data_IF_268471418710
#
_entry.id   IF_268471418710
#
_cell.length_a   1.000
_cell.length_b   1.000
_cell.length_c   1.000
_cell.angle_alpha   90.00
_cell.angle_beta   90.00
_cell.angle_gamma   90.00
#
_symmetry.space_group_name_H-M   'P 1'
#
loop_
_entity.id
_entity.type
_entity.pdbx_description
1 polymer ?
#
# COMPACT_ATOMS: atom_id res chain seq x y z
N UNK A 1 -5.34 -13.92 27.46
CA UNK A 1 -6.43 -13.95 26.33
C UNK A 1 -6.93 -12.46 26.27
N UNK A 2 -7.97 -11.99 27.72
CA UNK A 2 -8.59 -10.75 26.95
C UNK A 2 -7.92 -9.86 26.66
N UNK A 3 -6.94 -9.33 27.28
CA UNK A 3 -5.81 -8.37 27.57
C UNK A 3 -5.64 -7.85 25.65
N UNK A 4 -5.05 -9.00 25.66
CA UNK A 4 -4.65 -9.37 23.92
C UNK A 4 -6.10 -9.22 22.89
N UNK A 5 -6.86 -9.58 23.03
CA UNK A 5 -7.90 -9.44 22.47
C UNK A 5 -8.40 -7.92 22.40
N UNK A 6 -8.51 -7.04 23.55
CA UNK A 6 -8.78 -5.95 23.82
C UNK A 6 -7.62 -4.94 23.11
N UNK A 7 -6.51 -5.31 23.03
CA UNK A 7 -5.54 -4.81 22.18
C UNK A 7 -5.74 -4.56 20.75
N UNK A 8 -6.37 -6.03 20.61
CA UNK A 8 -6.13 -6.30 18.89
C UNK A 8 -7.22 -5.82 18.04
N UNK A 9 -8.42 -5.73 19.09
CA UNK A 9 -9.56 -4.68 18.56
C UNK A 9 -9.00 -2.75 18.29
N UNK A 10 -8.53 -2.60 19.93
CA UNK A 10 -8.02 -1.17 19.52
C UNK A 10 -7.18 -0.76 18.48
N UNK A 11 -6.35 -2.27 18.01
CA UNK A 11 -5.51 -1.58 16.68
C UNK A 11 -6.11 -1.68 15.54
N UNK A 12 -6.99 -2.30 15.63
CA UNK A 12 -7.65 -2.39 14.04
C UNK A 12 -8.52 -1.15 13.59
N UNK A 13 -9.26 -0.03 14.73
CA UNK A 13 -9.23 0.90 14.74
C UNK A 13 -9.20 1.78 14.44
N UNK A 14 -8.12 1.91 14.82
CA UNK A 14 -6.77 3.03 14.31
C UNK A 14 -6.23 3.56 13.08
N UNK A 15 -6.27 1.89 12.77
CA UNK A 15 -5.90 1.69 11.25
C UNK A 15 -6.83 2.21 10.04
N UNK A 16 -8.29 1.94 10.39
CA UNK A 16 -9.09 1.83 9.29
C UNK A 16 -9.28 3.78 9.63
N UNK A 17 -8.92 4.52 11.38
CA UNK A 17 -9.44 5.86 10.54
C UNK A 17 -8.10 6.44 9.95
N UNK A 18 -6.73 5.58 10.21
CA UNK A 18 -5.72 5.97 9.36
C UNK A 18 -5.85 5.68 7.73
N UNK A 19 -6.23 5.11 7.39
CA UNK A 19 -6.62 4.60 5.85
C UNK A 19 -7.88 5.23 5.35
N UNK A 20 -8.99 5.68 6.08
CA UNK A 20 -10.07 6.74 6.01
C UNK A 20 -9.31 8.05 5.57
N UNK A 21 -8.85 8.31 6.27
CA UNK A 21 -7.88 9.60 6.53
C UNK A 21 -7.08 9.82 5.02
N UNK A 22 -6.51 8.75 4.78
CA UNK A 22 -5.41 8.85 3.48
C UNK A 22 -6.88 9.05 2.27
N UNK A 23 -7.84 8.26 2.18
CA UNK A 23 -8.81 7.63 1.26
C UNK A 23 -9.62 9.15 0.85
N UNK A 24 -10.09 9.80 2.20
CA UNK A 24 -10.38 10.96 2.33
C UNK A 24 -9.27 12.07 1.50
N UNK A 25 -8.32 12.49 2.17
CA UNK A 25 -7.29 13.31 1.33
C UNK A 25 -7.07 13.42 0.07
N UNK A 26 -6.96 11.93 -0.23
CA UNK A 26 -7.03 11.72 -1.83
C UNK A 26 -8.20 12.24 -2.49
N UNK A 27 -9.41 12.20 -1.95
CA UNK A 27 -10.46 12.90 -2.44
C UNK A 27 -10.71 14.55 -2.55
N UNK A 28 -10.45 14.75 -2.05
CA UNK A 28 -10.46 16.73 -1.34
C UNK A 28 -9.37 16.82 -2.34
N UNK A 29 -8.56 16.47 -2.97
CA UNK A 29 -7.44 17.01 -4.14
C UNK A 29 -8.04 16.69 -5.25
N UNK A 30 -9.05 15.86 -5.38
CA UNK A 30 -9.41 15.58 -6.66
C UNK A 30 -10.46 17.29 -7.54
N UNK A 31 -9.94 17.98 -8.64
CA UNK A 31 -11.14 19.10 -8.91
C UNK A 31 -12.32 18.20 -9.26
N UNK A 32 -13.40 18.87 -8.48
CA UNK A 32 -14.82 18.28 -8.78
C UNK A 32 -15.14 18.97 -10.41
N UNK A 33 -15.15 18.12 -11.76
CA UNK A 33 -15.17 18.49 -12.96
C UNK A 33 -14.11 17.85 -13.74
N UNK A 34 -15.04 16.43 -13.41
CA UNK A 34 -15.01 16.03 -15.35
C UNK A 34 -16.55 15.03 -15.32
N UNK A 35 -17.31 15.67 -15.97
CA UNK A 35 -18.23 14.98 -15.72
C UNK A 35 -18.83 14.52 -17.40
N UNK A 36 -18.29 15.19 -18.35
CA UNK A 36 -18.46 15.46 -19.39
C UNK A 36 -17.57 15.97 -20.96
N UNK A 37 -16.31 14.56 -20.71
CA UNK A 37 -15.84 14.47 -22.13
C UNK A 37 -15.15 13.35 -22.42
N UNK A 38 -15.82 12.56 -23.08
CA UNK A 38 -14.71 11.18 -23.60
C UNK A 38 -14.27 11.98 -24.79
N UNK A 39 -12.90 11.84 -24.32
CA UNK A 39 -11.82 11.83 -26.05
C UNK A 39 -11.98 10.97 -26.75
N UNK A 40 -12.28 10.67 -28.04
CA UNK A 40 -11.85 9.89 -28.76
C UNK A 40 -10.57 9.28 -28.93
N UNK A 41 -10.36 8.32 -28.78
CA UNK A 41 -8.69 7.50 -28.79
C UNK A 41 -8.18 8.31 -30.29
N UNK A 42 -7.05 9.11 -30.46
CA UNK A 42 -6.39 8.13 -31.67
C UNK A 42 -4.60 8.30 -31.07
N UNK A 43 -4.21 7.19 -31.25
CA UNK A 43 -3.10 6.81 -31.15
C UNK A 43 -1.82 6.56 -31.85
N UNK A 44 -2.01 7.92 -32.99
CA UNK A 44 -1.10 8.22 -33.87
C UNK A 44 -0.21 9.27 -34.00
N UNK A 45 0.17 9.24 -33.29
CA UNK A 45 1.78 10.31 -33.47
C UNK A 45 2.51 10.60 -31.97
N UNK A 46 3.40 9.56 -31.47
CA UNK A 46 4.18 10.33 -30.78
C UNK A 46 5.74 9.68 -30.94
N UNK A 47 6.09 10.51 -31.99
CA UNK A 47 7.73 10.60 -31.99
C UNK A 47 8.47 11.82 -30.48
N UNK A 48 9.39 11.38 -31.18
CA UNK A 48 10.74 11.42 -30.09
C UNK A 48 10.64 12.90 -29.21
N UNK A 49 9.60 13.91 -29.64
CA UNK A 49 9.85 15.22 -29.25
C UNK A 49 9.44 15.37 -28.17
N UNK A 50 8.77 14.70 -27.74
CA UNK A 50 8.17 14.78 -26.31
C UNK A 50 8.91 14.59 -25.00
N UNK A 51 9.71 14.22 -25.14
CA UNK A 51 10.93 13.51 -24.17
C UNK A 51 11.95 15.27 -23.97
N UNK A 52 12.63 16.24 -25.02
CA UNK A 52 12.96 17.22 -25.15
C UNK A 52 12.45 18.22 -24.42
N UNK A 53 10.90 18.61 -24.04
CA UNK A 53 10.29 19.73 -23.78
C UNK A 53 9.94 19.91 -22.05
N UNK A 54 10.53 18.64 -21.74
CA UNK A 54 10.59 18.91 -20.04
C UNK A 54 11.60 19.38 -19.23
N UNK A 55 12.48 19.95 -20.11
CA UNK A 55 13.50 20.50 -19.89
C UNK A 55 13.49 22.37 -19.60
N UNK A 56 11.82 22.54 -19.96
CA UNK A 56 11.54 24.17 -19.55
C UNK A 56 10.38 24.28 -18.81
N UNK A 57 10.35 23.47 -17.69
CA UNK A 57 10.05 23.67 -16.29
C UNK A 57 10.77 24.40 -15.22
N UNK A 58 10.25 25.14 -14.73
CA UNK A 58 11.17 25.72 -13.50
C UNK A 58 11.98 24.81 -13.07
N UNK A 59 13.45 24.96 -12.45
CA UNK A 59 13.58 22.95 -12.33
C UNK A 59 13.26 23.20 -10.54
N UNK A 60 13.03 24.30 -9.70
CA UNK A 60 12.53 23.78 -8.56
C UNK A 60 11.44 23.01 -8.28
N UNK A 61 10.38 23.21 -9.22
CA UNK A 61 9.19 22.34 -9.12
C UNK A 61 9.84 20.85 -9.91
N UNK A 62 10.92 20.67 -10.73
CA UNK A 62 11.30 19.58 -11.16
C UNK A 62 12.02 18.19 -10.04
N UNK A 63 12.83 19.55 -8.95
CA UNK A 63 12.85 19.27 -7.93
C UNK A 63 12.01 18.58 -6.79
N UNK A 64 11.14 19.15 -6.62
CA UNK A 64 10.06 19.20 -5.19
C UNK A 64 9.38 17.61 -6.23
N UNK A 65 9.45 17.68 -7.53
CA UNK A 65 8.38 16.18 -7.63
C UNK A 65 9.16 15.16 -7.31
N UNK A 66 10.57 14.92 -8.08
CA UNK A 66 11.37 14.00 -7.87
C UNK A 66 11.80 13.72 -6.28
N UNK A 67 11.47 15.02 -5.64
CA UNK A 67 11.68 13.95 -4.22
C UNK A 67 10.30 13.38 -3.62
N UNK A 68 9.61 14.59 -4.07
CA UNK A 68 7.81 13.60 -3.17
C UNK A 68 7.98 11.61 -4.38
N UNK A 69 8.64 11.74 -5.24
CA UNK A 69 8.20 10.53 -6.22
C UNK A 69 8.95 9.52 -5.01
N UNK A 70 10.45 9.70 -5.14
CA UNK A 70 11.54 9.42 -4.28
C UNK A 70 11.21 8.89 -2.65
N UNK A 71 10.28 9.39 -2.54
CA UNK A 71 9.91 9.64 -0.93
C UNK A 71 8.79 8.48 -0.88
N UNK A 72 7.88 8.70 -1.84
CA UNK A 72 6.91 7.24 -1.69
C UNK A 72 7.09 6.16 -2.39
N UNK A 73 8.11 6.01 -3.33
CA UNK A 73 8.86 4.32 -3.43
C UNK A 73 9.81 3.86 -2.83
N UNK A 74 10.17 5.31 -1.49
CA UNK A 74 11.54 4.45 -0.59
C UNK A 74 10.62 4.22 0.73
N UNK A 75 9.13 4.52 1.18
CA UNK A 75 8.37 3.99 2.02
C UNK A 75 7.69 3.21 1.53
N UNK A 76 7.12 2.67 0.09
CA UNK A 76 6.56 1.85 -0.18
C UNK A 76 7.64 0.62 -0.18
N UNK A 77 8.93 0.87 -0.72
CA UNK A 77 9.91 -0.13 -0.38
C UNK A 77 9.76 -0.70 1.16
N UNK A 78 9.99 -0.27 2.04
CA UNK A 78 10.10 0.06 3.62
C UNK A 78 8.92 -0.72 3.94
N UNK A 79 7.36 -0.83 3.82
CA UNK A 79 6.27 -1.33 3.73
C UNK A 79 6.14 -2.74 3.08
N UNK A 80 6.66 -2.69 1.87
CA UNK A 80 6.45 -4.05 1.36
C UNK A 80 7.36 -5.09 1.64
N UNK A 81 8.47 -4.76 1.88
CA UNK A 81 9.79 -5.65 2.13
C UNK A 81 9.35 -6.44 3.64
N UNK A 82 9.03 -6.07 4.59
CA UNK A 82 9.11 -6.27 5.83
C UNK A 82 7.93 -7.29 5.96
N UNK A 83 6.80 -6.83 5.14
CA UNK A 83 5.86 -7.39 5.15
C UNK A 83 5.65 -8.96 4.29
N UNK A 84 6.84 -8.70 3.55
CA UNK A 84 6.85 -9.77 2.59
C UNK A 84 7.70 -11.09 3.16
N UNK A 85 8.63 -10.37 3.61
CA UNK A 85 9.50 -11.51 4.74
C UNK A 85 8.16 -11.93 5.72
N UNK A 86 7.63 -11.40 6.58
CA UNK A 86 6.52 -11.56 7.45
C UNK A 86 5.81 -12.37 7.90
N UNK A 87 4.95 -12.09 6.55
CA UNK A 87 4.98 -13.39 5.25
C UNK A 87 4.79 -15.07 4.88
N UNK A 88 6.14 -14.85 4.44
CA UNK A 88 6.78 -15.49 3.70
C UNK A 88 7.69 -16.82 5.50
N UNK A 89 8.07 -16.24 5.96
CA UNK A 89 8.58 -17.11 7.13
C UNK A 89 7.25 -17.81 7.88
N UNK A 90 6.16 -17.23 8.35
CA UNK A 90 5.00 -18.12 8.69
C UNK A 90 4.48 -18.77 7.78
N UNK A 91 4.76 -18.92 6.65
CA UNK A 91 4.15 -19.99 5.20
C UNK A 91 5.34 -20.85 5.05
N UNK A 92 6.63 -20.78 5.25
CA UNK A 92 7.53 -21.78 5.38
C UNK A 92 7.50 -22.24 6.24
N UNK A 93 7.16 -21.94 7.80
CA UNK A 93 7.25 -22.52 8.63
C UNK A 93 5.94 -23.62 8.75
N UNK A 94 5.22 -23.10 8.17
CA UNK A 94 3.93 -24.12 8.17
C UNK A 94 4.18 -25.48 7.48
N UNK A 95 4.84 -25.52 6.23
CA UNK A 95 5.41 -26.70 5.35
C UNK A 95 6.92 -27.63 6.71
N UNK A 96 7.43 -27.09 7.34
CA UNK A 96 8.21 -27.79 8.89
C UNK A 96 7.60 -28.50 9.39
N UNK A 97 6.16 -27.85 9.81
CA UNK A 97 5.10 -28.52 11.12
C UNK A 97 5.05 -30.18 10.84
N UNK A 98 5.73 -30.89 11.79
CA UNK A 98 5.41 -32.32 11.68
C UNK A 98 4.31 -32.73 11.72
N UNK A 99 3.67 -33.66 10.43
CA UNK A 99 2.09 -34.25 10.88
C UNK A 99 1.56 -34.83 11.60
N UNK A 100 2.43 -35.16 13.13
CA UNK A 100 2.26 -35.51 14.20
C UNK A 100 2.04 -34.74 15.31
N UNK A 101 1.94 -33.03 14.88
CA UNK A 101 1.59 -32.02 15.38
C UNK A 101 0.53 -31.67 14.88
N UNK A 102 -0.21 -30.80 16.11
CA UNK A 102 -1.81 -30.51 15.66
C UNK A 102 -2.07 -29.53 14.41
N UNK A 103 -2.55 -30.25 13.55
CA UNK A 103 -3.01 -29.92 12.57
C UNK A 103 -3.41 -28.46 11.94
N UNK A 104 -4.21 -27.90 13.31
CA UNK A 104 -4.83 -26.86 13.30
C UNK A 104 -3.71 -25.36 13.42
N UNK A 105 -2.53 -25.73 14.35
CA UNK A 105 -1.52 -24.52 14.65
C UNK A 105 -0.83 -24.36 12.67
N UNK A 106 -0.97 -25.45 12.23
CA UNK A 106 -0.19 -25.59 10.99
C UNK A 106 -1.19 -25.23 10.01
N UNK A 107 -2.02 -25.32 9.86
CA UNK A 107 -3.43 -24.32 9.20
C UNK A 107 -3.01 -22.65 9.24
N UNK A 108 -2.88 -22.47 11.19
CA UNK A 108 -3.05 -21.09 11.47
C UNK A 108 -1.96 -20.13 10.87
N UNK A 109 -0.68 -20.84 11.02
CA UNK A 109 0.41 -20.26 10.50
C UNK A 109 0.56 -20.30 8.83
N UNK A 110 -0.20 -21.18 8.25
CA UNK A 110 -0.39 -21.09 6.30
C UNK A 110 -1.27 -19.64 6.22
N UNK A 111 -2.31 -19.75 6.66
CA UNK A 111 -3.01 -18.96 6.58
C UNK A 111 -2.75 -17.49 7.08
N UNK A 112 -1.49 -17.18 8.12
CA UNK A 112 -1.01 -15.87 8.65
C UNK A 112 -0.30 -15.56 7.08
N UNK A 113 0.74 -16.65 6.50
CA UNK A 113 1.47 -16.42 5.55
C UNK A 113 0.65 -15.86 4.22
N UNK A 114 -0.28 -16.43 3.97
CA UNK A 114 -1.07 -16.19 2.93
C UNK A 114 -1.66 -14.90 2.97
N UNK A 115 -2.11 -14.78 3.51
CA UNK A 115 -2.81 -13.07 4.13
C UNK A 115 -1.63 -12.29 4.12
N UNK A 116 -0.36 -12.63 4.77
CA UNK A 116 0.77 -11.29 4.92
C UNK A 116 1.27 -11.17 3.80
N UNK A 117 1.75 -12.26 2.30
CA UNK A 117 1.79 -12.34 1.29
C UNK A 117 0.86 -11.66 0.44
N UNK A 118 -0.46 -11.38 0.61
CA UNK A 118 -1.42 -10.52 -0.08
C UNK A 118 -1.46 -9.47 0.38
N UNK A 119 -1.09 -9.09 1.66
CA UNK A 119 -0.87 -7.73 1.95
C UNK A 119 -0.19 -6.68 1.79
N UNK A 120 1.43 -7.93 1.15
CA UNK A 120 2.63 -7.45 0.82
C UNK A 120 2.39 -7.01 -0.48
N UNK A 121 1.70 -7.67 -1.26
CA UNK A 121 1.42 -7.41 -2.81
C UNK A 121 0.44 -6.12 -2.82
N UNK A 122 -0.90 -5.97 -2.12
CA UNK A 122 -1.51 -4.91 -2.29
C UNK A 122 -0.75 -3.49 -1.61
N UNK A 123 -0.11 -3.73 -0.74
CA UNK A 123 1.41 -2.18 -0.78
C UNK A 123 2.04 -1.99 -1.69
N UNK A 124 2.03 -2.95 -2.40
CA UNK A 124 3.25 -3.07 -3.54
C UNK A 124 2.16 -2.22 -4.80
N UNK A 125 0.75 -2.75 -5.16
CA UNK A 125 0.01 -2.34 -6.21
C UNK A 125 0.12 -0.64 -5.83
N UNK A 126 -0.43 -0.35 -4.39
CA UNK A 126 -1.01 1.22 -3.62
C UNK A 126 0.25 1.74 -4.21
N UNK A 127 1.53 1.43 -3.70
CA UNK A 127 3.01 2.41 -4.14
C UNK A 127 3.37 2.49 -5.53
N UNK A 128 2.98 1.95 -6.38
CA UNK A 128 2.62 1.88 -7.55
C UNK A 128 1.82 2.90 -8.09
N UNK A 129 0.52 3.12 -7.49
CA UNK A 129 -0.75 4.22 -7.69
C UNK A 129 -0.46 5.18 -7.14
N UNK A 130 0.79 5.60 -6.00
CA UNK A 130 0.91 6.66 -5.54
C UNK A 130 1.56 7.38 -6.67
N UNK A 131 2.73 6.92 -6.94
CA UNK A 131 3.91 7.01 -8.01
C UNK A 131 3.11 7.44 -9.17
N UNK A 132 1.92 7.01 -9.54
CA UNK A 132 1.38 7.30 -11.18
C UNK A 132 0.94 8.68 -10.96
N UNK A 133 0.11 8.76 -9.49
CA UNK A 133 -0.71 9.98 -8.69
C UNK A 133 0.18 11.06 -8.90
N UNK A 134 1.63 11.37 -8.38
CA UNK A 134 2.33 12.52 -8.56
C UNK A 134 2.65 12.27 -9.71
N UNK A 135 3.20 11.39 -10.83
CA UNK A 135 3.16 11.45 -12.44
C UNK A 135 2.33 12.16 -12.82
N UNK A 136 0.73 12.19 -12.78
CA UNK A 136 -0.52 12.52 -12.83
C UNK A 136 -0.37 14.29 -12.54
N UNK A 137 -0.21 14.46 -11.45
CA UNK A 137 -0.19 15.60 -10.88
C UNK A 137 0.83 16.89 -11.99
N UNK A 138 2.37 16.41 -11.71
CA UNK A 138 3.58 16.49 -12.64
C UNK A 138 3.21 16.84 -14.18
N UNK A 139 2.31 16.01 -14.75
CA UNK A 139 1.90 16.41 -16.36
C UNK A 139 0.30 17.30 -16.36
N UNK A 140 -0.13 17.89 -15.16
CA UNK A 140 -1.02 18.90 -15.20
C UNK A 140 -0.54 20.61 -15.19
N UNK A 141 0.70 20.57 -14.01
CA UNK A 141 1.25 21.49 -14.25
C UNK A 141 2.04 21.84 -15.52
N UNK A 142 2.26 20.79 -15.93
CA UNK A 142 3.16 21.13 -17.38
C UNK A 142 1.97 21.16 -18.77
N UNK A 143 0.52 20.52 -18.38
CA UNK A 143 0.15 21.07 -18.78
C UNK A 143 -0.87 22.82 -19.06
N UNK A 144 -0.54 23.10 -18.32
CA UNK A 144 -1.24 24.54 -17.74
C UNK A 144 -0.02 25.70 -18.29
N UNK A 145 0.93 25.16 -17.88
CA UNK A 145 2.49 25.71 -18.44
C UNK A 145 2.25 26.06 -19.97
N UNK A 146 1.97 24.53 -20.72
CA UNK A 146 1.88 25.05 -22.35
C UNK A 146 0.59 25.98 -22.75
N UNK A 147 -0.43 25.61 -21.95
CA UNK A 147 -1.13 26.56 -22.14
C UNK A 147 -1.31 27.82 -22.22
N UNK A 148 -0.38 28.62 -21.42
CA UNK A 148 -0.01 30.18 -21.25
C UNK A 148 0.78 30.31 -22.11
N UNK A 149 1.95 28.90 -22.71
CA UNK A 149 3.08 29.81 -23.69
C UNK A 149 2.46 29.28 -25.38
N UNK A 150 1.04 29.13 -25.25
CA UNK A 150 0.64 29.16 -26.00
C UNK A 150 0.75 28.03 -27.31
N UNK A 151 1.40 26.88 -26.90
CA UNK A 151 1.78 25.97 -27.49
C UNK A 151 0.34 25.12 -27.49
N UNK A 152 -0.66 25.26 -28.33
CA UNK A 152 -1.93 24.15 -27.68
C UNK A 152 -1.83 22.76 -28.19
N UNK A 153 -1.14 22.65 -29.07
CA UNK A 153 -0.77 20.95 -29.76
C UNK A 153 0.23 20.24 -28.41
N UNK A 154 1.09 21.10 -27.44
CA UNK A 154 2.10 20.25 -26.30
C UNK A 154 0.77 19.86 -25.65
N UNK A 155 -0.02 21.12 -25.28
CA UNK A 155 -0.55 20.85 -24.25
C UNK A 155 -1.72 19.73 -23.92
N UNK A 156 -2.30 19.36 -25.03
CA UNK A 156 -3.46 18.28 -26.01
C UNK A 156 -2.36 17.22 -25.41
N UNK A 157 -1.25 17.45 -25.37
CA UNK A 157 -0.45 15.71 -25.50
C UNK A 157 -0.25 15.30 -23.90
N UNK A 158 -0.19 16.19 -23.01
CA UNK A 158 0.52 16.84 -21.77
C UNK A 158 -1.08 16.04 -20.81
N UNK A 159 -2.22 16.97 -21.50
CA UNK A 159 -3.88 16.26 -20.92
C UNK A 159 -4.19 14.66 -20.98
N UNK A 160 -3.80 14.55 -22.12
CA UNK A 160 -4.37 12.54 -22.69
C UNK A 160 -3.18 11.60 -21.78
N UNK A 161 -1.98 12.17 -21.65
CA UNK A 161 -0.84 11.64 -20.57
C UNK A 161 -1.52 11.34 -18.65
N UNK A 162 -1.98 12.62 -18.30
CA UNK A 162 -3.01 13.24 -17.47
C UNK A 162 -4.06 12.37 -17.48
N UNK A 163 -4.60 12.31 -18.11
CA UNK A 163 -5.77 11.82 -18.08
C UNK A 163 -5.99 10.07 -17.90
N UNK A 164 -4.80 9.60 -18.66
CA UNK A 164 -4.30 8.19 -18.40
C UNK A 164 -3.51 8.13 -16.84
N UNK A 165 -2.98 8.53 -16.77
CA UNK A 165 -2.03 8.61 -15.61
C UNK A 165 -3.21 8.72 -13.97
N UNK A 166 -4.29 9.52 -14.21
CA UNK A 166 -5.42 9.72 -12.99
C UNK A 166 -6.27 8.61 -12.55
N UNK A 167 -7.03 8.45 -14.12
CA UNK A 167 -7.43 7.11 -14.51
C UNK A 167 -6.91 5.96 -13.15
N UNK A 168 -5.97 5.66 -13.69
CA UNK A 168 -5.53 4.62 -13.78
C UNK A 168 -4.96 4.69 -12.13
N UNK A 169 -4.35 5.46 -11.73
CA UNK A 169 -4.20 6.19 -10.10
C UNK A 169 -5.42 5.71 -9.45
N UNK A 170 -6.83 5.90 -9.63
CA UNK A 170 -7.63 5.78 -9.07
C UNK A 170 -8.56 4.53 -9.06
N UNK A 171 -8.72 3.77 -10.40
CA UNK A 171 -8.60 2.00 -10.39
C UNK A 171 -7.79 1.76 -8.92
N UNK A 172 -6.19 1.58 -9.58
CA UNK A 172 -5.88 1.40 -8.91
C UNK A 172 -5.18 1.68 -7.43
N UNK A 173 -6.15 2.86 -7.02
CA UNK A 173 -6.43 3.00 -5.48
C UNK A 173 -7.43 2.42 -4.87
N UNK A 174 -8.49 2.70 -5.42
CA UNK A 174 -9.82 2.31 -4.39
C UNK A 174 -9.83 0.76 -4.51
N UNK A 175 -9.24 -0.17 -6.08
CA UNK A 175 -10.02 -1.27 -5.42
C UNK A 175 -8.63 -2.06 -4.76
N UNK A 176 -7.80 -2.06 -4.42
CA UNK A 176 -6.65 -2.37 -3.52
C UNK A 176 -7.09 -1.98 -2.10
N UNK A 177 -7.38 -0.68 -2.08
CA UNK A 177 -7.63 -0.13 -0.50
C UNK A 177 -8.91 -0.98 -0.02
N UNK A 178 -9.66 -1.36 -0.71
CA UNK A 178 -10.94 -2.05 -0.13
C UNK A 178 -10.74 -3.23 0.11
N UNK A 179 -9.38 -4.35 -0.80
CA UNK A 179 -9.17 -5.42 -0.68
C UNK A 179 -8.27 -5.12 0.70
N UNK A 180 -7.29 -4.44 0.74
CA UNK A 180 -6.62 -4.11 2.12
C UNK A 180 -7.10 -4.30 2.96
N UNK A 181 -8.54 -3.50 3.25
CA UNK A 181 -9.04 -3.88 4.46
C UNK A 181 -9.77 -5.02 4.85
N UNK A 182 -10.06 -5.52 4.10
CA UNK A 182 -10.51 -7.05 4.07
C UNK A 182 -9.46 -8.25 4.59
N UNK A 183 -8.38 -8.14 3.47
CA UNK A 183 -7.48 -8.70 4.14
C UNK A 183 -6.49 -8.62 5.39
N UNK A 184 -6.68 -7.32 5.69
CA UNK A 184 -6.10 -7.07 6.89
C UNK A 184 -7.01 -7.96 8.52
N UNK A 185 -8.49 -7.16 7.88
CA UNK A 185 -8.98 -8.26 9.19
C UNK A 185 -9.22 -9.53 9.33
N UNK A 186 -8.95 -10.25 8.04
CA UNK A 186 -9.24 -11.57 7.57
C UNK A 186 -7.39 -11.86 8.84
N UNK A 187 -6.44 -10.99 8.35
CA UNK A 187 -5.54 -11.15 9.52
C UNK A 187 -5.32 -11.81 10.88
N UNK A 188 -6.01 -10.63 11.30
CA UNK A 188 -6.34 -10.78 12.31
C UNK A 188 -6.84 -11.69 13.09
N UNK A 189 -7.66 -11.83 12.49
CA UNK A 189 -8.74 -12.88 12.91
C UNK A 189 -8.00 -14.00 12.70
N UNK A 190 -6.98 -14.57 11.83
CA UNK A 190 -5.93 -15.68 11.58
C UNK A 190 -4.84 -15.60 12.70
N UNK A 191 -4.79 -14.47 13.26
CA UNK A 191 -3.75 -14.24 14.43
C UNK A 191 -4.30 -14.84 16.14
N UNK A 192 -5.38 -14.35 16.27
CA UNK A 192 -6.21 -14.61 17.30
C UNK A 192 -6.68 -15.64 17.18
N UNK A 193 -6.95 -16.66 16.24
CA UNK A 193 -7.35 -17.89 16.06
C UNK A 193 -5.88 -18.68 16.37
N UNK A 194 -4.57 -18.04 15.62
CA UNK A 194 -3.22 -19.37 15.64
C UNK A 194 -2.96 -18.93 17.83
N UNK A 195 -3.48 -17.34 18.07
CA UNK A 195 -3.67 -17.87 19.60
C UNK A 195 -3.69 -18.81 20.49
N UNK A 196 -5.32 -18.84 19.89
CA UNK A 196 -6.23 -19.67 21.08
C UNK A 196 -5.61 -21.44 20.98
N UNK A 197 -4.89 -21.55 19.32
CA UNK A 197 -4.48 -22.82 19.11
C UNK A 197 -2.68 -22.97 19.40
N UNK A 198 -2.08 -22.03 19.79
CA UNK A 198 -0.97 -21.70 20.62
C UNK A 198 -0.87 -22.03 21.97
N UNK A 199 -1.93 -21.49 22.65
CA UNK A 199 -2.45 -21.65 24.22
C UNK A 199 -3.47 -23.33 24.35
N UNK A 200 -4.07 -23.86 23.40
CA UNK A 200 -4.53 -24.92 24.00
C UNK A 200 -3.53 -26.10 23.30
N UNK A 201 -2.68 -25.94 22.64
CA UNK A 201 -1.31 -27.19 22.53
C UNK A 201 -0.44 -27.13 23.62
N UNK A 202 -0.99 -28.69 24.68
CA UNK A 202 0.08 -29.31 25.72
C UNK A 202 0.78 -29.80 25.36
N UNK A 203 0.83 -30.71 23.59
CA UNK A 203 1.71 -32.01 23.22
C UNK A 203 3.53 -31.51 22.93
N UNK A 204 3.97 -32.27 23.52
CA UNK A 204 5.39 -32.25 23.65
C UNK A 204 6.02 -32.51 22.00
N UNK A 205 5.22 -32.96 21.21
CA UNK A 205 5.56 -33.45 19.60
C UNK A 205 5.60 -31.87 18.73
N UNK A 206 4.87 -30.57 19.58
CA UNK A 206 5.16 -29.48 18.96
C UNK A 206 6.19 -28.16 19.05
N UNK A 207 7.60 -28.61 19.94
CA UNK A 207 8.44 -27.98 20.68
C UNK A 207 8.76 -26.54 20.06
N UNK A 208 9.04 -26.67 18.66
CA UNK A 208 9.73 -26.41 17.80
C UNK A 208 8.78 -24.96 17.15
N UNK A 209 7.49 -25.37 16.70
CA UNK A 209 6.37 -24.05 16.30
C UNK A 209 6.00 -23.01 16.85
N UNK A 210 5.32 -23.53 18.30
CA UNK A 210 5.07 -22.60 19.74
C UNK A 210 5.90 -21.25 19.63
N UNK A 211 7.42 -21.32 19.96
CA UNK A 211 8.05 -20.54 20.30
C UNK A 211 8.25 -19.66 18.77
N UNK A 212 8.30 -20.01 17.58
CA UNK A 212 8.25 -19.53 16.44
C UNK A 212 6.83 -18.47 16.12
N UNK A 213 5.93 -18.97 16.09
CA UNK A 213 4.95 -18.36 16.53
C UNK A 213 4.71 -16.74 17.44
N UNK A 214 5.02 -17.28 18.79
CA UNK A 214 5.54 -16.15 19.39
C UNK A 214 6.26 -15.30 18.77
N UNK A 215 7.57 -15.37 18.61
CA UNK A 215 8.79 -14.62 18.13
C UNK A 215 7.85 -13.89 17.09
N UNK A 216 7.22 -14.55 15.75
CA UNK A 216 6.52 -14.16 15.01
C UNK A 216 5.60 -12.42 15.23
N UNK A 217 4.46 -13.20 16.77
CA UNK A 217 3.93 -12.27 16.96
C UNK A 217 4.35 -11.10 17.72
N UNK A 218 5.40 -11.50 18.41
CA UNK A 218 6.16 -10.10 19.05
C UNK A 218 6.74 -9.16 17.99
N UNK A 219 7.55 -10.11 16.91
CA UNK A 219 8.14 -8.88 15.98
C UNK A 219 7.23 -8.28 15.02
N UNK A 220 5.78 -9.22 14.21
CA UNK A 220 4.65 -8.04 13.86
C UNK A 220 4.21 -6.82 15.17
N UNK A 221 4.16 -7.27 16.48
CA UNK A 221 3.67 -6.06 17.42
C UNK A 221 4.54 -4.85 17.41
N UNK A 222 5.73 -5.28 17.48
CA UNK A 222 6.97 -4.09 17.54
C UNK A 222 6.73 -3.31 16.35
N UNK A 223 6.71 -3.69 14.79
CA UNK A 223 6.96 -3.84 13.91
C UNK A 223 5.66 -2.76 13.65
N UNK A 224 4.33 -3.24 14.33
CA UNK A 224 3.42 -2.09 13.63
C UNK A 224 3.23 -0.85 14.48
N UNK A 225 4.01 -1.44 15.93
CA UNK A 225 4.04 -0.17 17.14
C UNK A 225 5.03 0.94 16.61
N UNK A 226 6.01 0.42 16.24
CA UNK A 226 6.57 1.13 15.05
C UNK A 226 6.16 2.15 14.26
N UNK A 227 5.34 1.60 13.21
CA UNK A 227 4.60 2.30 11.93
C UNK A 227 3.58 3.21 12.35
N UNK A 228 2.56 2.89 13.48
CA UNK A 228 2.23 3.55 14.50
C UNK A 228 2.06 4.97 15.05
N UNK A 229 3.39 4.57 15.85
CA UNK A 229 4.24 5.81 16.04
C UNK A 229 4.68 6.52 15.19
N UNK A 230 5.66 5.91 14.05
CA UNK A 230 6.14 6.92 13.61
C UNK A 230 5.63 7.61 12.63
N UNK A 231 4.34 7.33 12.58
CA UNK A 231 3.53 8.06 11.39
C UNK A 231 2.68 9.56 12.32
N UNK A 232 2.59 9.34 13.61
CA UNK A 232 1.50 10.40 14.64
C UNK A 232 2.17 11.38 14.26
N UNK A 233 3.67 11.93 14.19
CA UNK A 233 4.23 13.49 14.03
C UNK A 233 3.84 14.15 13.00
N UNK A 234 3.92 13.26 11.47
CA UNK A 234 3.82 13.36 10.34
C UNK A 234 2.42 14.10 9.85
N UNK A 235 1.13 13.96 10.38
CA UNK A 235 0.20 14.14 10.26
C UNK A 235 -0.63 15.43 10.80
N UNK A 236 0.33 15.80 11.86
CA UNK A 236 -0.36 17.06 12.90
C UNK A 236 1.00 18.01 12.44
N UNK A 237 1.37 18.01 11.50
CA UNK A 237 2.53 19.25 11.37
C UNK A 237 2.03 20.35 9.82
N UNK A 238 0.94 19.74 9.27
CA UNK A 238 0.38 20.41 8.40
C UNK A 238 -0.83 21.69 9.22
#
# INVERSE_FOLDING_TARGET
AQAVLVLVCHWSVSLLLISVGFLLSCHSELPPSMSNATPALDYGALGPAASVDVAKTEPDDVLAFGERKMFIEKMGAFAVVPTFVAGLIPFIVSFLVPSSCDSHLALALFLIGIFGLLMSFLFLVLTFAGVRAIDAVSQKNVAEKFRKDGTDQEAQVAEAKMLWNSSTAFVLALLPSSCLVMVWIALDVCWIYGIVQALASEGSACHGAIPVFWCLFVVGMIGHCCICCGTSPLFFSS
#
